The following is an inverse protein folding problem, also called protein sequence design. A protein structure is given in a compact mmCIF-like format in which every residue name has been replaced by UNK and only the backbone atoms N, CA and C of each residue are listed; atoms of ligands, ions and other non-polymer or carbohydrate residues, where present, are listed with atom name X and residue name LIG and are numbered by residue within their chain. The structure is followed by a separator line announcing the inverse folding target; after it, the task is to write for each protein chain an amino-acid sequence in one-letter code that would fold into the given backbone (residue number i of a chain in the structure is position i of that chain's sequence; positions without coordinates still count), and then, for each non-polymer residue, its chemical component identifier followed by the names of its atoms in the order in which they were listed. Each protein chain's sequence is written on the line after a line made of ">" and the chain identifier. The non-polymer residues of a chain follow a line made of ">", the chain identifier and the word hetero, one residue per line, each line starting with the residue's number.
data_IF_144862775412
#
_entry.id   IF_144862775412
#
_cell.length_a   1.000
_cell.length_b   1.000
_cell.length_c   1.000
_cell.angle_alpha   90.00
_cell.angle_beta   90.00
_cell.angle_gamma   90.00
#
_symmetry.space_group_name_H-M   'P 1'
#
loop_
_entity.id
_entity.type
_entity.pdbx_description
1 polymer ?
#
# COMPACT_ATOMS: atom_id res chain seq x y z
N UNK A 1 -11.38 0.96 15.93
CA UNK A 1 -12.95 0.76 16.05
C UNK A 1 -13.39 1.80 14.88
N UNK A 2 -13.13 2.93 14.69
CA UNK A 2 -13.40 4.11 14.11
C UNK A 2 -13.61 4.00 12.27
N UNK A 3 -11.94 3.21 12.12
CA UNK A 3 -11.91 2.79 10.57
C UNK A 3 -12.79 2.04 10.14
N UNK A 4 -13.07 0.81 11.47
CA UNK A 4 -14.32 -0.42 10.79
C UNK A 4 -15.00 0.19 10.35
N UNK A 5 -15.77 1.02 11.66
CA UNK A 5 -16.83 1.48 11.23
C UNK A 5 -17.40 2.54 9.63
N UNK A 6 -16.17 3.18 9.74
CA UNK A 6 -15.94 3.28 8.30
C UNK A 6 -16.18 3.11 6.74
N UNK A 7 -15.62 2.04 6.80
CA UNK A 7 -15.02 0.73 6.03
C UNK A 7 -16.76 0.17 5.73
N UNK A 8 -17.35 -0.34 6.96
CA UNK A 8 -19.02 -1.07 7.01
C UNK A 8 -19.72 -0.26 6.14
N UNK A 9 -19.48 1.42 6.45
CA UNK A 9 -20.66 1.90 6.25
C UNK A 9 -20.50 2.02 4.28
N UNK A 10 -19.26 1.78 3.47
CA UNK A 10 -19.26 1.85 2.03
C UNK A 10 -19.48 0.70 1.66
N UNK A 11 -20.05 0.52 0.29
CA UNK A 11 -20.69 0.04 -0.33
C UNK A 11 -19.59 -1.54 -1.08
N UNK A 12 -19.92 -2.60 -0.96
CA UNK A 12 -18.73 -3.71 -1.42
C UNK A 12 -17.76 -3.21 -2.26
N UNK A 13 -18.52 -2.49 -3.51
CA UNK A 13 -17.22 -1.80 -4.41
C UNK A 13 -16.15 -0.73 -4.12
N UNK A 14 -17.00 0.02 -3.35
CA UNK A 14 -15.78 0.83 -2.52
C UNK A 14 -14.80 0.62 -1.30
N UNK A 15 -15.64 -0.66 -0.50
CA UNK A 15 -14.41 -1.26 0.12
C UNK A 15 -13.54 -2.26 -0.48
N UNK A 16 -13.70 -2.37 -1.70
CA UNK A 16 -12.95 -2.99 -2.84
C UNK A 16 -11.81 -2.01 -3.02
N UNK A 17 -12.21 -0.34 -3.24
CA UNK A 17 -11.58 0.11 -4.02
C UNK A 17 -10.70 0.61 -2.91
N UNK A 18 -10.71 0.73 -1.73
CA UNK A 18 -10.63 0.69 -0.32
C UNK A 18 -8.92 0.43 0.03
N UNK A 19 -9.19 -1.12 -0.47
CA UNK A 19 -8.04 -1.57 -0.35
C UNK A 19 -7.00 -1.56 -1.63
N UNK A 20 -7.63 -1.21 -2.48
CA UNK A 20 -6.69 -1.03 -4.07
C UNK A 20 -5.84 -0.02 -3.65
N UNK A 21 -6.64 1.02 -3.29
CA UNK A 21 -5.99 2.61 -2.60
C UNK A 21 -4.50 2.04 -1.29
N UNK A 22 -5.44 1.57 -0.19
CA UNK A 22 -4.14 0.87 0.48
C UNK A 22 -2.92 0.47 -0.20
N UNK A 23 -3.05 -0.90 -1.44
CA UNK A 23 -2.33 -1.41 -2.13
C UNK A 23 -1.29 -0.26 -2.48
N UNK A 24 -1.84 0.87 -3.62
CA UNK A 24 -1.15 1.89 -4.15
C UNK A 24 -0.12 2.41 -3.84
N UNK A 25 -0.17 2.95 -2.42
CA UNK A 25 0.47 3.90 -2.17
C UNK A 25 2.13 2.78 -2.14
N UNK A 26 1.84 1.40 -1.89
CA UNK A 26 3.61 0.16 -2.14
C UNK A 26 3.86 0.13 -3.20
N UNK A 27 3.34 0.71 -4.37
CA UNK A 27 3.26 0.42 -5.92
C UNK A 27 4.93 1.01 -5.81
N UNK A 28 5.25 2.17 -5.96
CA UNK A 28 6.56 2.95 -6.00
C UNK A 28 7.76 2.42 -5.17
N UNK A 29 7.18 1.84 -3.83
CA UNK A 29 8.53 1.25 -2.89
C UNK A 29 8.90 -0.42 -3.69
N UNK A 30 7.49 -0.73 -3.98
CA UNK A 30 7.45 -2.44 -3.93
C UNK A 30 8.52 -2.44 -5.77
N UNK A 31 8.33 -1.55 -6.39
CA UNK A 31 9.18 -1.45 -8.29
C UNK A 31 10.34 -0.36 -8.04
N UNK A 32 10.56 0.46 -7.69
CA UNK A 32 12.06 1.66 -6.85
C UNK A 32 13.44 0.54 -6.66
N UNK A 33 12.92 -0.72 -6.12
CA UNK A 33 14.36 -1.46 -5.89
C UNK A 33 14.07 -2.66 -6.64
N UNK A 34 15.76 -3.00 -6.69
CA UNK A 34 15.93 -4.20 -7.47
C UNK A 34 15.33 -5.12 -6.13
N UNK A 35 14.52 -6.43 -6.62
CA UNK A 35 14.09 -7.56 -6.20
C UNK A 35 15.21 -8.39 -6.40
N UNK A 36 15.23 -8.85 -5.12
CA UNK A 36 16.26 -10.50 -5.06
C UNK A 36 16.19 -11.31 -6.20
N UNK A 37 16.86 -11.53 -7.22
CA UNK A 37 16.86 -12.30 -7.38
C UNK A 37 16.67 -13.79 -7.68
N UNK A 38 16.74 -14.10 -6.63
CA UNK A 38 17.04 -15.66 -6.03
C UNK A 38 15.23 -15.59 -5.47
N UNK A 39 14.78 -14.65 -5.30
CA UNK A 39 12.75 -14.53 -5.17
C UNK A 39 12.91 -15.10 -7.06
N UNK A 40 12.98 -14.94 -7.54
CA UNK A 40 12.68 -14.95 -9.08
C UNK A 40 11.43 -14.47 -9.69
N UNK A 41 10.68 -13.53 -8.84
CA UNK A 41 9.58 -12.54 -8.82
C UNK A 41 10.19 -11.71 -10.60
N UNK A 42 9.06 -11.95 -10.96
CA UNK A 42 8.76 -11.11 -12.70
C UNK A 42 8.05 -9.56 -11.69
N UNK A 43 9.70 -8.50 -12.03
CA UNK A 43 8.36 -7.20 -11.82
C UNK A 43 7.43 -6.66 -12.45
N UNK A 44 7.04 -7.72 -13.75
CA UNK A 44 6.13 -7.16 -14.42
C UNK A 44 5.05 -7.71 -13.76
N UNK A 45 4.71 -8.85 -13.68
CA UNK A 45 3.72 -9.68 -12.80
C UNK A 45 3.07 -8.42 -11.66
N UNK A 46 4.31 -8.17 -10.48
CA UNK A 46 3.57 -7.20 -9.64
C UNK A 46 3.14 -5.97 -10.26
N UNK A 47 3.18 -5.34 -11.41
CA UNK A 47 3.29 -4.26 -11.95
C UNK A 47 1.77 -4.26 -12.36
N UNK A 48 1.53 -6.00 -12.80
CA UNK A 48 0.01 -6.07 -13.54
C UNK A 48 -0.91 -6.32 -12.61
N UNK A 49 -0.35 -7.03 -10.72
CA UNK A 49 -1.29 -6.96 -10.38
C UNK A 49 -1.62 -5.92 -10.11
N UNK A 50 -1.11 -4.47 -9.46
CA UNK A 50 -1.65 -3.25 -9.06
C UNK A 50 -2.33 -2.84 -10.71
N UNK A 51 -2.42 -3.15 -11.69
CA UNK A 51 -3.13 -2.48 -12.63
C UNK A 51 -4.72 -3.04 -12.83
N UNK A 52 -4.42 -4.98 -12.12
CA UNK A 52 -5.58 -5.35 -12.65
C UNK A 52 -6.37 -5.08 -10.73
N UNK A 53 -6.13 -4.86 -10.08
CA UNK A 53 -6.47 -4.52 -8.88
C UNK A 53 -7.25 -3.64 -9.01
N UNK A 54 -6.69 -2.10 -9.93
CA UNK A 54 -7.38 -0.87 -9.98
C UNK A 54 -8.15 -0.96 -11.06
N UNK A 55 -8.24 -1.77 -11.42
CA UNK A 55 -9.36 -2.14 -12.95
C UNK A 55 -10.95 -2.05 -12.59
N UNK A 56 -11.82 -1.95 -13.42
CA UNK A 56 -12.86 -2.08 -13.27
C UNK A 56 -13.65 -3.30 -12.24
N UNK A 57 -14.37 -3.66 -11.54
CA UNK A 57 -14.51 -4.73 -10.50
C UNK A 57 -15.43 -5.87 -11.38
N UNK A 58 -15.10 -6.96 -11.55
CA UNK A 58 -15.68 -7.86 -12.44
C UNK A 58 -15.04 -9.30 -12.64
N UNK A 59 -15.77 -10.06 -12.91
CA UNK A 59 -15.41 -11.69 -13.23
C UNK A 59 -14.40 -11.30 -14.09
N UNK A 60 -14.05 -11.01 -15.24
CA UNK A 60 -13.12 -10.67 -16.03
C UNK A 60 -11.69 -10.09 -15.74
N UNK A 61 -11.74 -8.83 -14.63
CA UNK A 61 -10.57 -8.34 -13.71
C UNK A 61 -10.69 -9.38 -12.98
N UNK A 62 -10.90 -10.00 -12.27
CA UNK A 62 -10.96 -11.05 -10.84
C UNK A 62 -10.19 -12.56 -11.55
N UNK A 63 -10.92 -13.01 -12.42
CA UNK A 63 -10.09 -13.78 -13.22
C UNK A 63 -8.83 -13.52 -13.61
N UNK A 64 -8.10 -12.47 -14.44
CA UNK A 64 -7.20 -11.89 -14.56
C UNK A 64 -6.13 -12.17 -13.79
N UNK A 65 -6.66 -11.16 -11.88
CA UNK A 65 -6.08 -11.15 -11.38
C UNK A 65 -5.63 -11.93 -10.55
N UNK A 66 -6.27 -13.83 -10.15
CA UNK A 66 -5.77 -14.71 -10.17
C UNK A 66 -5.10 -15.24 -10.90
N UNK A 67 -5.02 -15.19 -11.97
CA UNK A 67 -4.38 -15.74 -13.23
C UNK A 67 -2.56 -14.87 -12.28
N UNK A 68 -2.40 -13.86 -12.23
CA UNK A 68 -0.95 -13.05 -12.25
C UNK A 68 -0.47 -13.46 -11.14
N UNK A 69 -1.59 -13.70 -10.01
CA UNK A 69 -0.96 -14.41 -8.76
C UNK A 69 -0.67 -15.81 -8.64
N UNK A 70 -1.55 -16.57 -9.51
CA UNK A 70 -0.79 -17.56 -9.79
C UNK A 70 0.24 -18.20 -10.19
N UNK A 71 0.88 -16.84 -11.23
CA UNK A 71 2.12 -16.74 -11.90
C UNK A 71 2.94 -16.41 -11.06
N UNK A 72 2.59 -15.44 -10.00
CA UNK A 72 3.21 -14.90 -8.91
C UNK A 72 3.98 -16.03 -8.03
N UNK A 73 2.78 -17.05 -7.82
CA UNK A 73 3.60 -18.09 -6.50
C UNK A 73 4.08 -18.84 -7.62
N UNK A 74 4.45 -19.10 -8.46
CA UNK A 74 5.18 -20.23 -9.27
C UNK A 74 6.57 -19.69 -9.38
N UNK A 75 7.32 -18.45 -8.54
CA UNK A 75 8.36 -17.71 -7.86
C UNK A 75 9.26 -18.63 -7.21
N UNK A 76 10.36 -18.55 -6.99
CA UNK A 76 11.11 -19.58 -6.03
C UNK A 76 10.78 -18.90 -4.02
N UNK A 77 10.84 -17.48 -4.12
CA UNK A 77 10.28 -16.97 -2.77
C UNK A 77 9.32 -17.68 -2.38
N UNK A 78 8.56 -18.38 -2.62
CA UNK A 78 7.10 -19.02 -2.16
C UNK A 78 7.94 -20.57 -1.37
N UNK A 79 8.92 -20.67 -1.77
CA UNK A 79 9.64 -22.26 -0.96
C UNK A 79 11.13 -21.80 -0.52
N UNK A 80 11.81 -20.96 -0.23
CA UNK A 80 12.75 -20.46 0.51
C UNK A 80 12.41 -20.07 1.55
N UNK A 81 13.52 -20.07 2.25
CA UNK A 81 13.96 -19.20 3.95
C UNK A 81 14.39 -18.17 3.55
N UNK A 82 14.25 -17.23 3.51
CA UNK A 82 14.37 -15.22 3.43
C UNK A 82 14.55 -15.14 4.69
N UNK A 83 15.58 -14.32 5.29
CA UNK A 83 15.68 -13.41 5.92
C UNK A 83 16.10 -11.68 5.43
N UNK A 84 15.35 -11.11 5.59
CA UNK A 84 15.25 -10.26 4.62
C UNK A 84 15.69 -8.94 5.17
N UNK A 85 16.70 -8.04 4.10
CA UNK A 85 16.75 -6.80 5.02
C UNK A 85 15.75 -5.69 4.78
N UNK A 86 15.76 -4.61 5.42
CA UNK A 86 14.78 -3.56 5.48
C UNK A 86 14.11 -3.22 4.15
N UNK A 87 14.18 -3.17 3.38
CA UNK A 87 14.14 -3.27 1.79
C UNK A 87 13.05 -4.22 1.55
N UNK A 88 13.54 -4.99 1.50
CA UNK A 88 13.05 -6.61 1.20
C UNK A 88 11.86 -7.32 1.83
N UNK A 89 11.72 -6.40 3.40
CA UNK A 89 10.91 -6.78 4.41
C UNK A 89 9.24 -6.17 3.83
N UNK A 90 9.73 -4.82 3.20
CA UNK A 90 8.80 -4.15 2.87
C UNK A 90 7.64 -4.36 1.27
N UNK A 91 9.18 -5.05 0.36
CA UNK A 91 8.46 -5.74 -0.66
C UNK A 91 7.99 -7.03 -0.38
N UNK A 92 8.09 -7.85 0.37
CA UNK A 92 7.53 -8.91 0.87
C UNK A 92 6.13 -9.06 1.37
N UNK A 93 6.10 -7.69 2.17
CA UNK A 93 5.01 -7.55 2.91
C UNK A 93 4.16 -6.84 2.03
N UNK A 94 4.38 -6.09 1.07
CA UNK A 94 3.29 -5.68 -0.18
C UNK A 94 2.95 -7.01 -1.25
N UNK A 95 4.05 -8.04 -1.19
CA UNK A 95 3.98 -9.14 -2.00
C UNK A 95 2.71 -9.55 -0.80
N UNK A 96 2.99 -10.01 0.18
CA UNK A 96 1.74 -10.65 1.46
C UNK A 96 0.42 -9.89 0.75
N UNK A 97 0.60 -8.58 1.27
CA UNK A 97 -0.88 -7.88 0.63
C UNK A 97 -1.68 -7.90 -0.69
N UNK A 98 -0.97 -8.10 -1.42
CA UNK A 98 -1.04 -8.48 -3.09
C UNK A 98 -1.93 -9.68 -3.13
N UNK A 99 -1.71 -11.09 -2.08
CA UNK A 99 -2.31 -12.14 -2.12
C UNK A 99 -3.23 -11.96 -1.83
N UNK A 100 -3.41 -11.15 0.07
CA UNK A 100 -4.55 -11.11 0.46
C UNK A 100 -5.65 -10.59 0.25
N UNK A 101 -5.57 -10.05 -0.92
CA UNK A 101 -6.37 -8.48 -2.01
C UNK A 101 -6.62 -9.75 -3.28
N UNK A 102 -6.39 -10.73 -3.07
CA UNK A 102 -6.73 -11.86 -3.90
C UNK A 102 -7.78 -12.46 -3.54
N UNK A 103 -6.92 -12.78 -1.74
CA UNK A 103 -8.45 -14.04 -1.68
C UNK A 103 -9.62 -12.85 -1.02
N UNK A 104 -9.26 -11.78 -0.99
CA UNK A 104 -10.78 -11.06 -1.00
C UNK A 104 -11.78 -10.93 -2.04
N UNK A 105 -11.01 -11.38 -3.39
CA UNK A 105 -11.87 -11.43 -4.55
C UNK A 105 -12.55 -12.73 -4.81
N UNK A 106 -12.24 -14.01 -3.89
CA UNK A 106 -12.80 -15.31 -3.60
C UNK A 106 -14.07 -14.95 -2.47
N UNK A 107 -13.30 -14.07 -1.35
CA UNK A 107 -14.30 -14.41 -0.25
C UNK A 107 -14.67 -12.96 -0.19
N UNK A 108 -15.59 -12.06 -0.35
CA UNK A 108 -15.97 -10.74 -0.42
C UNK A 108 -16.12 -10.48 1.33
N UNK A 109 -15.52 -9.47 2.19
CA UNK A 109 -15.23 -9.14 3.33
C UNK A 109 -14.79 -8.11 3.68
N UNK A 110 -15.70 -7.54 4.79
CA UNK A 110 -15.21 -6.25 5.28
C UNK A 110 -13.83 -6.50 5.73
N UNK A 111 -13.61 -7.98 6.99
CA UNK A 111 -12.24 -8.40 6.89
C UNK A 111 -11.30 -8.52 6.53
N UNK A 112 -11.51 -8.92 5.51
CA UNK A 112 -10.45 -8.99 4.70
C UNK A 112 -9.75 -7.28 3.95
N UNK A 113 -10.38 -6.58 3.71
CA UNK A 113 -10.61 -5.22 3.42
C UNK A 113 -9.60 -4.67 4.42
N UNK A 114 -10.06 -5.03 5.78
CA UNK A 114 -9.93 -4.21 6.71
C UNK A 114 -8.32 -4.82 7.38
N UNK A 115 -7.94 -6.21 6.55
CA UNK A 115 -6.23 -6.58 7.00
C UNK A 115 -5.45 -5.92 6.13
N UNK A 116 -6.01 -5.60 4.35
CA UNK A 116 -5.29 -5.10 3.65
C UNK A 116 -4.77 -4.04 3.86
N UNK A 117 -6.07 -2.88 4.49
CA UNK A 117 -5.76 -1.23 4.97
C UNK A 117 -4.97 -1.29 6.08
N UNK A 118 -4.93 -1.90 7.29
CA UNK A 118 -4.33 -2.49 8.63
C UNK A 118 -2.97 -2.83 8.43
N UNK A 119 -2.48 -4.22 7.44
CA UNK A 119 -0.98 -3.88 6.98
C UNK A 119 -0.36 -2.86 6.44
N UNK A 120 -1.64 -2.27 5.38
CA UNK A 120 -0.39 -1.05 4.58
C UNK A 120 0.01 -0.12 5.53
N UNK A 121 -0.90 0.02 6.79
CA UNK A 121 -1.18 1.12 8.09
C UNK A 121 0.43 1.01 8.77
N UNK A 122 0.10 -0.41 8.98
CA UNK A 122 1.28 -1.22 10.29
C UNK A 122 2.58 -0.81 9.38
N UNK A 123 2.95 -1.10 7.48
CA UNK A 123 3.97 -0.77 7.17
C UNK A 123 4.78 0.68 7.27
N UNK A 124 3.49 1.83 7.59
CA UNK A 124 3.97 3.08 7.63
C UNK A 124 4.66 3.41 9.31
N UNK A 125 3.94 2.61 10.03
CA UNK A 125 4.09 2.72 11.43
C UNK A 125 6.01 2.19 11.56
N UNK A 126 5.96 1.24 10.72
CA UNK A 126 6.96 0.39 11.16
C UNK A 126 8.32 1.14 10.44
N UNK A 127 7.93 2.31 9.37
CA UNK A 127 8.79 3.17 8.92
C UNK A 127 9.18 4.10 9.86
N UNK A 128 8.17 4.35 10.47
CA UNK A 128 8.57 5.69 11.64
C UNK A 128 9.26 4.95 12.81
N UNK A 129 9.17 4.00 12.76
CA UNK A 129 9.99 3.54 13.78
C UNK A 129 11.85 3.01 13.27
N UNK A 130 11.75 2.83 12.28
CA UNK A 130 13.53 2.67 12.02
C UNK A 130 13.54 4.42 11.48
N UNK A 131 12.93 4.96 11.26
CA UNK A 131 13.67 6.39 11.43
C UNK A 131 13.96 6.83 12.43
N UNK A 132 13.13 6.74 13.22
CA UNK A 132 13.27 7.54 14.88
C UNK A 132 14.39 6.46 15.44
N UNK A 133 14.42 4.76 15.44
CA UNK A 133 15.72 4.06 15.42
C UNK A 133 17.21 4.73 15.00
N UNK A 134 16.98 5.77 14.12
CA UNK A 134 18.28 5.61 13.56
C UNK A 134 19.11 6.25 13.99
N UNK A 135 20.50 6.19 13.69
CA UNK A 135 21.93 6.95 14.33
C UNK A 135 21.59 8.82 13.44
N UNK A 136 21.43 8.94 12.37
CA UNK A 136 21.78 9.97 11.63
C UNK A 136 20.31 10.73 11.48
N UNK A 137 20.01 11.86 11.78
CA UNK A 137 18.98 12.31 11.25
C UNK A 137 18.43 12.71 9.84
N UNK A 138 17.01 12.45 9.90
CA UNK A 138 16.42 12.44 8.43
C UNK A 138 16.58 13.65 7.43
N UNK A 139 16.96 13.88 6.52
CA UNK A 139 16.82 15.05 5.35
C UNK A 139 16.07 15.74 6.00
N UNK A 140 14.63 15.61 5.82
CA UNK A 140 13.45 15.95 5.83
C UNK A 140 12.86 16.23 7.38
N UNK A 141 13.93 15.94 8.81
CA UNK A 141 13.31 15.54 10.05
C UNK A 141 12.42 17.12 10.49
N UNK A 142 12.81 18.41 9.92
CA UNK A 142 12.33 19.55 10.49
C UNK A 142 10.98 19.94 9.44
N UNK A 143 11.23 19.16 8.13
CA UNK A 143 9.58 19.41 7.66
C UNK A 143 8.68 18.24 7.99
N UNK A 144 9.01 16.97 8.84
CA UNK A 144 8.47 16.10 9.12
C UNK A 144 7.66 16.20 10.56
N UNK A 145 8.71 17.36 11.00
CA UNK A 145 8.17 17.95 12.54
C UNK A 145 7.46 18.81 12.48
N UNK A 146 7.43 19.95 11.46
CA UNK A 146 6.62 20.97 11.32
C UNK A 146 5.21 20.34 10.82
N UNK A 147 5.06 19.34 9.75
CA UNK A 147 4.24 18.83 9.24
C UNK A 147 2.81 17.67 10.50
N UNK A 148 3.61 17.28 11.87
CA UNK A 148 3.24 16.95 12.88
C UNK A 148 2.49 17.91 14.06
N UNK A 149 3.08 19.33 14.00
CA UNK A 149 3.13 19.94 14.74
C UNK A 149 1.83 20.79 14.07
N UNK A 150 1.30 21.08 12.93
CA UNK A 150 0.23 21.23 12.21
C UNK A 150 -0.78 20.63 12.64
N UNK A 151 -0.97 19.28 12.79
CA UNK A 151 -1.90 18.29 13.49
C UNK A 151 -2.03 18.63 14.54
N UNK A 152 -3.44 19.80 14.97
CA UNK A 152 -3.82 20.10 16.21
C UNK A 152 -4.38 18.71 16.40
N UNK A 153 -4.09 18.04 17.81
CA UNK A 153 -4.53 16.80 18.40
C UNK A 153 -4.11 15.37 17.83
N UNK A 154 -3.33 15.18 17.26
CA UNK A 154 -3.10 13.97 16.68
C UNK A 154 -1.21 13.56 17.11
N UNK A 155 -1.55 13.84 17.96
CA UNK A 155 -0.10 13.85 19.29
C UNK A 155 1.00 12.34 19.41
N UNK A 156 -0.17 11.00 18.96
CA UNK A 156 1.00 9.97 19.22
C UNK A 156 1.12 8.79 18.20
N UNK A 157 1.30 9.63 16.97
CA UNK A 157 1.51 8.70 15.66
C UNK A 157 3.03 9.36 15.00
N UNK A 158 3.82 8.40 14.35
CA UNK A 158 4.86 9.16 13.75
C UNK A 158 4.67 9.87 12.34
N UNK A 159 5.58 10.55 11.51
CA UNK A 159 5.51 11.24 10.77
C UNK A 159 4.76 10.46 9.13
N UNK A 160 5.07 9.17 8.99
CA UNK A 160 4.39 8.47 7.76
C UNK A 160 3.36 8.06 8.04
N UNK A 161 3.10 7.52 9.56
CA UNK A 161 1.89 6.79 9.78
C UNK A 161 0.91 8.35 9.96
N UNK A 162 1.20 9.15 10.36
CA UNK A 162 -0.04 10.43 10.18
C UNK A 162 -0.08 10.79 8.51
N UNK A 163 0.88 10.59 7.53
CA UNK A 163 0.55 11.14 6.31
C UNK A 163 -0.15 9.94 5.52
N UNK A 164 0.10 8.90 5.82
CA UNK A 164 -0.60 7.13 5.61
C UNK A 164 -1.71 7.64 5.96
N UNK A 165 -2.53 8.27 7.36
CA UNK A 165 -3.82 8.23 8.05
C UNK A 165 -4.78 9.35 7.14
N UNK A 166 -3.65 10.47 6.56
CA UNK A 166 -4.18 11.72 5.83
C UNK A 166 -4.95 11.25 4.74
N UNK A 167 -3.74 10.82 3.47
CA UNK A 167 -4.01 10.57 2.62
C UNK A 167 -5.25 9.04 2.46
N UNK A 168 -5.48 8.32 3.78
CA UNK A 168 -6.65 7.21 3.50
C UNK A 168 -7.75 7.97 3.64
N UNK A 169 -7.94 8.60 4.42
CA UNK A 169 -8.93 9.79 5.53
C UNK A 169 -9.45 10.40 3.88
N UNK A 170 -8.92 11.15 2.77
CA UNK A 170 -8.80 11.81 1.50
C UNK A 170 -9.85 10.79 0.47
N UNK A 171 -8.73 9.27 0.69
CA UNK A 171 -8.91 8.56 -0.31
C UNK A 171 -10.95 7.76 0.49
N UNK A 172 -10.88 7.87 1.57
CA UNK A 172 -12.55 7.71 1.73
C UNK A 172 -13.36 7.93 1.85
N UNK A 173 -12.90 9.76 1.66
CA UNK A 173 -14.20 10.55 1.89
C UNK A 173 -14.37 10.95 0.48
N UNK A 174 -13.14 10.21 -0.98
CA UNK A 174 -14.15 10.27 -1.98
C UNK A 174 -14.35 9.24 -2.50
N UNK A 175 -14.82 8.18 -2.09
CA UNK A 175 -15.12 6.96 -2.67
C UNK A 175 -16.17 6.78 -3.01
N UNK A 176 -17.16 7.76 -2.07
CA UNK A 176 -18.76 7.58 -2.40
C UNK A 176 -19.13 8.22 -3.67
N UNK A 177 -18.26 8.77 -4.24
CA UNK A 177 -18.31 9.97 -5.17
C UNK A 177 -17.97 8.90 -6.09
N UNK A 178 -17.40 8.04 -6.51
CA UNK A 178 -17.21 6.91 -7.95
C UNK A 178 -18.37 6.50 -8.23
N UNK A 179 -18.29 5.85 -9.19
CA UNK A 179 -19.37 5.16 -10.19
C UNK A 179 -18.92 3.62 -9.87
N UNK A 180 -19.71 2.68 -9.15
CA UNK A 180 -20.32 1.58 -9.13
C UNK A 180 -19.52 0.59 -9.79
N UNK A 181 -19.18 0.96 -11.33
CA UNK A 181 -18.58 0.50 -12.55
C UNK A 181 -17.29 0.67 -13.07
N UNK A 182 -17.14 1.80 -12.34
CA UNK A 182 -15.64 2.14 -12.75
C UNK A 182 -14.27 1.53 -11.86
N UNK A 183 -13.63 1.39 -12.82
CA UNK A 183 -12.25 1.69 -12.49
C UNK A 183 -11.34 2.83 -11.83
N UNK A 184 -10.36 2.95 -11.02
CA UNK A 184 -10.17 3.93 -10.22
C UNK A 184 -9.70 4.49 -11.64
N UNK A 185 -8.67 4.23 -12.16
CA UNK A 185 -7.94 4.73 -13.90
C UNK A 185 -9.22 5.94 -14.56
N UNK A 186 -10.50 5.05 -14.53
CA UNK A 186 -11.25 5.66 -15.59
C UNK A 186 -12.29 7.12 -15.13
N UNK A 187 -11.82 7.33 -14.07
CA UNK A 187 -13.11 8.06 -13.62
C UNK A 187 -11.36 9.65 -12.94
N UNK A 188 -11.95 10.83 -13.59
CA UNK A 188 -10.95 11.73 -13.02
C UNK A 188 -10.68 12.02 -11.30
N UNK A 189 -11.65 11.44 -10.75
CA UNK A 189 -11.52 11.39 -9.25
C UNK A 189 -10.58 10.59 -8.87
N UNK A 190 -10.86 8.98 -9.55
CA UNK A 190 -9.84 7.80 -9.09
C UNK A 190 -8.63 8.18 -9.74
N UNK A 191 -8.66 9.13 -10.91
CA UNK A 191 -6.77 9.22 -11.17
C UNK A 191 -6.18 10.59 -10.26
N UNK A 192 -7.61 10.90 -9.71
CA UNK A 192 -6.86 11.88 -8.33
C UNK A 192 -6.02 11.10 -7.17
N UNK A 193 -6.95 10.20 -6.62
CA UNK A 193 -6.85 9.60 -5.61
C UNK A 193 -5.74 8.08 -5.52
N UNK A 194 -4.89 7.57 -7.25
CA UNK A 194 -3.89 7.04 -7.57
C UNK A 194 -3.00 8.03 -6.99
N UNK A 195 -3.04 9.43 -7.88
CA UNK A 195 -1.71 10.07 -8.23
C UNK A 195 -1.54 10.50 -6.27
N UNK A 196 -2.33 10.55 -5.69
CA UNK A 196 -2.10 11.14 -4.14
C UNK A 196 -1.38 9.94 -3.50
N UNK A 197 -1.64 8.83 -4.11
CA UNK A 197 -1.11 7.43 -3.41
C UNK A 197 0.51 7.33 -4.01
N UNK A 198 0.59 7.90 -5.20
CA UNK A 198 1.98 7.59 -5.87
C UNK A 198 2.65 8.99 -4.92
N UNK A 199 2.03 10.51 -5.40
CA UNK A 199 2.96 10.99 -4.38
C UNK A 199 3.74 10.70 -2.75
N UNK A 200 2.75 10.35 -1.83
CA UNK A 200 3.11 9.63 -0.86
C UNK A 200 3.97 8.35 -1.22
N UNK A 201 3.89 7.45 -1.89
CA UNK A 201 4.77 6.28 -2.22
C UNK A 201 6.13 7.19 -2.58
N UNK A 202 6.41 8.09 -3.61
CA UNK A 202 8.00 8.88 -3.60
C UNK A 202 8.11 8.81 -2.40
N UNK A 203 7.41 9.46 -1.99
CA UNK A 203 7.91 9.61 0.03
C UNK A 203 8.77 8.78 0.20
N UNK A 204 7.73 7.64 0.57
CA UNK A 204 8.41 6.50 1.22
C UNK A 204 9.44 6.05 0.29
N UNK A 205 9.85 5.55 -0.93
CA UNK A 205 10.83 5.20 -1.46
C UNK A 205 12.28 6.15 -1.13
N UNK A 206 12.01 7.66 -1.32
CA UNK A 206 12.94 8.68 -0.42
C UNK A 206 13.60 7.99 0.40
N UNK A 207 13.04 8.03 1.80
CA UNK A 207 13.43 7.54 2.81
C UNK A 207 13.63 6.28 2.62
N UNK A 208 13.17 4.83 2.05
CA UNK A 208 13.74 3.76 2.30
C UNK A 208 15.28 3.88 1.76
N UNK A 209 15.76 4.55 0.87
CA UNK A 209 16.57 5.08 -0.23
C UNK A 209 17.69 5.72 0.91
N UNK A 210 17.26 6.97 1.79
CA UNK A 210 18.20 6.94 2.90
C UNK A 210 18.76 6.25 4.07
N UNK A 211 17.35 5.34 4.54
CA UNK A 211 17.51 3.99 5.65
C UNK A 211 18.90 3.14 4.95
N UNK A 212 18.85 2.80 3.76
CA UNK A 212 19.38 1.80 3.32
C UNK A 212 20.92 2.42 3.13
N UNK A 213 21.00 4.23 2.73
CA UNK A 213 22.70 4.43 2.65
C UNK A 213 23.28 4.96 3.88
N UNK A 214 22.43 4.61 5.23
CA UNK A 214 22.29 5.12 6.79
C UNK A 214 22.52 4.02 7.96
N UNK A 215 21.51 3.14 7.42
CA UNK A 215 21.17 1.68 8.06
C UNK A 215 22.49 1.00 8.35
N UNK A 216 24.03 0.96 8.09
CA UNK A 216 24.89 0.04 8.15
C UNK A 216 25.71 0.53 9.38
#
# INVERSE_FOLDING_TARGET
>A
MVRIERLADLKPVHQRQAAVLALWRWRAPILAFELDAEWGVDPSVLESLFRLAASPPGEQSDRAYRRAIAELCTAPLFTSEVDPDTVQLFQLETISNLLTFGELLDKPGVDEVERVVEASAGLANYLDGLVEGSFYSHPSEEAHNQYLADLADRASEGYFASRHFAVETACHGALGVLPDSAGLPDSFTGRELLALCEDFGEELVTTMQWLRMTGR
#
